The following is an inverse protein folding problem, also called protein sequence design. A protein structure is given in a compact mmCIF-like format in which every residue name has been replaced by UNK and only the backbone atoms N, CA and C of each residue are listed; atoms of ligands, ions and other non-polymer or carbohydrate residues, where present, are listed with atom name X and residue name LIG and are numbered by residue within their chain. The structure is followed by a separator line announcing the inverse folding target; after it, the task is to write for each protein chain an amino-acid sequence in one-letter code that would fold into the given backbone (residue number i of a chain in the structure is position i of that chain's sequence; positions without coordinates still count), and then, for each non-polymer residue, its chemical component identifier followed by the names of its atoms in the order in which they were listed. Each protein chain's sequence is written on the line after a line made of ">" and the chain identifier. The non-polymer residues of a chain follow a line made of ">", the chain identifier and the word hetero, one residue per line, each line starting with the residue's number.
data_IF_656193809381
#
_entry.id   IF_656193809381
#
_cell.length_a   1.000
_cell.length_b   1.000
_cell.length_c   1.000
_cell.angle_alpha   90.00
_cell.angle_beta   90.00
_cell.angle_gamma   90.00
#
_symmetry.space_group_name_H-M   'P 1'
#
loop_
_entity.id
_entity.type
_entity.pdbx_description
1 polymer ?
#
# COMPACT_ATOMS: atom_id res chain seq x y z
N UNK A 1 3.14 -9.57 10.52
CA UNK A 1 3.05 -9.29 8.56
C UNK A 1 3.94 -8.69 7.79
N UNK A 2 4.24 -8.71 6.78
CA UNK A 2 5.31 -7.59 5.97
C UNK A 2 4.33 -6.39 5.42
N UNK A 3 4.81 -5.18 5.43
CA UNK A 3 4.15 -4.44 5.04
C UNK A 3 4.73 -3.47 3.94
N UNK A 4 4.61 -2.81 3.08
CA UNK A 4 4.94 -2.06 2.08
C UNK A 4 4.24 -0.79 1.94
N UNK A 5 5.12 0.45 2.40
CA UNK A 5 4.24 1.48 2.06
C UNK A 5 4.72 2.42 0.91
N UNK A 6 4.37 2.57 -0.11
CA UNK A 6 4.25 3.49 -1.59
C UNK A 6 4.06 4.63 -1.38
N UNK A 7 4.80 5.73 -0.99
CA UNK A 7 4.45 7.19 -0.64
C UNK A 7 5.65 7.73 -1.06
N UNK A 8 5.06 8.89 -2.27
CA UNK A 8 6.79 9.65 -2.48
C UNK A 8 6.90 10.94 -1.48
N UNK A 9 5.66 11.02 -0.79
CA UNK A 9 6.23 11.79 0.80
C UNK A 9 6.81 10.97 1.66
N UNK A 10 8.56 11.21 1.59
CA UNK A 10 9.18 10.51 2.53
C UNK A 10 8.92 10.64 3.97
N UNK A 11 8.49 11.35 4.07
CA UNK A 11 8.18 12.05 6.31
C UNK A 11 7.19 11.34 6.08
N UNK A 12 6.29 11.06 5.34
CA UNK A 12 4.88 10.29 5.72
C UNK A 12 5.13 8.54 5.69
N UNK A 13 6.02 8.30 4.78
CA UNK A 13 6.04 6.70 4.22
C UNK A 13 6.80 6.34 5.65
N UNK A 14 7.84 7.24 6.16
CA UNK A 14 9.08 6.73 7.21
C UNK A 14 8.13 6.72 8.93
N UNK A 15 7.14 7.54 8.83
CA UNK A 15 6.60 7.22 9.98
C UNK A 15 5.41 6.28 9.63
N UNK A 16 4.65 5.62 8.76
CA UNK A 16 4.31 4.79 8.84
C UNK A 16 4.81 3.06 8.83
N UNK A 17 5.88 3.40 8.71
CA UNK A 17 6.92 2.34 8.76
C UNK A 17 7.12 2.12 10.30
N UNK A 18 7.65 3.44 10.70
CA UNK A 18 7.80 3.45 12.38
C UNK A 18 6.96 2.86 12.93
N UNK A 19 5.30 3.42 12.75
CA UNK A 19 4.28 2.91 13.46
C UNK A 19 3.75 1.35 13.42
N UNK A 20 4.13 0.92 12.13
CA UNK A 20 3.96 -0.83 12.22
C UNK A 20 4.92 -1.55 12.49
N UNK A 21 6.18 -0.90 12.92
CA UNK A 21 7.26 -1.91 13.76
C UNK A 21 7.02 -1.52 15.03
N UNK A 22 6.59 -0.46 15.57
CA UNK A 22 5.91 -0.12 16.89
C UNK A 22 4.92 -1.50 17.19
N UNK A 23 4.10 -1.72 16.67
CA UNK A 23 2.94 -2.29 16.16
C UNK A 23 3.65 -4.37 16.50
N UNK A 24 4.99 -4.42 15.67
CA UNK A 24 5.33 -5.57 15.71
C UNK A 24 5.11 -6.17 14.13
N UNK A 25 5.11 -5.57 13.15
CA UNK A 25 5.36 -5.55 12.06
C UNK A 25 6.52 -5.39 11.42
N UNK A 26 7.10 -6.31 9.92
CA UNK A 26 8.46 -5.36 9.63
C UNK A 26 7.77 -4.52 8.32
N UNK A 27 8.34 -3.59 8.09
CA UNK A 27 8.16 -2.23 7.31
C UNK A 27 8.96 -1.99 6.25
N UNK A 28 8.75 -1.65 4.95
CA UNK A 28 9.55 -1.60 3.91
C UNK A 28 8.81 -0.22 3.27
N UNK A 29 9.43 0.28 2.60
CA UNK A 29 9.16 1.78 2.21
C UNK A 29 9.63 2.08 1.01
N UNK A 30 9.02 2.49 -0.28
CA UNK A 30 9.34 2.44 -1.47
C UNK A 30 8.92 4.29 -2.17
N UNK A 31 9.28 4.89 -2.66
CA UNK A 31 8.90 6.18 -2.68
C UNK A 31 8.44 6.25 -4.10
N UNK A 32 8.34 5.42 -5.14
CA UNK A 32 8.04 5.73 -6.46
C UNK A 32 7.88 4.45 -6.82
N UNK A 33 6.95 4.13 -8.22
CA UNK A 33 6.25 3.14 -8.50
C UNK A 33 7.58 1.87 -9.47
N UNK A 34 8.60 2.26 -9.60
CA UNK A 34 9.99 1.26 -10.13
C UNK A 34 10.45 1.01 -8.87
N UNK A 35 10.59 1.46 -7.57
CA UNK A 35 10.61 0.99 -6.47
C UNK A 35 9.85 0.08 -5.87
N UNK A 36 8.70 0.52 -5.90
CA UNK A 36 7.78 -0.46 -5.39
C UNK A 36 7.33 -2.15 -6.32
N UNK A 37 8.02 -1.92 -7.30
CA UNK A 37 7.97 -2.99 -8.09
C UNK A 37 8.61 -4.10 -8.18
N UNK A 38 10.40 -3.20 -7.90
CA UNK A 38 11.33 -4.09 -7.29
C UNK A 38 11.10 -4.53 -6.43
N UNK A 39 10.76 -3.71 -5.02
CA UNK A 39 10.52 -4.54 -4.10
C UNK A 39 9.84 -5.87 -3.96
N UNK A 40 8.72 -5.75 -4.78
CA UNK A 40 7.82 -6.83 -4.70
C UNK A 40 8.15 -8.06 -5.07
N UNK A 41 9.16 -7.67 -6.57
CA UNK A 41 9.99 -8.70 -6.98
C UNK A 41 11.27 -9.38 -6.09
N UNK A 42 11.11 -8.87 -5.35
CA UNK A 42 12.24 -9.28 -4.54
C UNK A 42 11.86 -9.87 -2.79
N UNK A 43 10.94 -9.58 -2.52
CA UNK A 43 9.96 -10.20 -1.14
C UNK A 43 8.25 -10.12 -1.49
N UNK A 44 7.73 -10.71 -0.66
CA UNK A 44 6.29 -11.28 -0.96
C UNK A 44 5.61 -10.39 0.52
N UNK A 45 4.85 -9.40 0.04
CA UNK A 45 4.07 -8.55 1.11
C UNK A 45 2.98 -9.11 1.58
N UNK A 46 2.56 -8.95 2.78
CA UNK A 46 1.07 -9.41 3.04
C UNK A 46 0.22 -8.00 2.90
N UNK A 47 0.43 -6.96 2.72
CA UNK A 47 -0.26 -5.59 2.62
C UNK A 47 0.67 -4.36 1.93
N UNK A 48 0.05 -4.02 1.08
CA UNK A 48 0.57 -2.88 0.27
C UNK A 48 0.16 -1.78 0.56
N UNK A 49 0.49 -0.63 0.95
CA UNK A 49 -0.31 1.03 0.92
C UNK A 49 0.31 1.59 0.20
N UNK A 50 -0.22 1.84 -1.21
CA UNK A 50 0.38 2.38 -2.62
C UNK A 50 -0.52 3.64 -2.98
N UNK A 51 0.72 4.94 -2.32
CA UNK A 51 -0.66 6.10 -3.12
C UNK A 51 -0.34 6.21 -4.47
N UNK A 52 -1.23 6.53 -5.18
CA UNK A 52 -1.80 6.64 -6.66
C UNK A 52 -1.04 7.63 -7.13
N UNK A 53 -0.79 9.15 -6.33
CA UNK A 53 -0.26 10.14 -7.22
C UNK A 53 1.21 9.54 -7.03
N UNK A 54 1.99 8.90 -7.61
CA UNK A 54 3.42 8.75 -7.84
C UNK A 54 4.19 9.86 -8.67
N UNK A 55 5.48 9.72 -8.17
CA UNK A 55 6.30 10.85 -9.54
C UNK A 55 6.69 10.65 -10.86
N UNK A 56 6.70 8.90 -10.34
CA UNK A 56 7.07 8.34 -12.02
C UNK A 56 5.75 7.56 -12.28
N UNK A 57 4.53 7.91 -12.19
CA UNK A 57 3.18 7.39 -12.79
C UNK A 57 2.21 7.48 -12.13
N UNK A 58 1.31 6.89 -12.39
CA UNK A 58 -0.22 6.53 -11.48
C UNK A 58 0.14 5.34 -11.05
N UNK A 59 -0.01 5.46 -8.98
CA UNK A 59 -0.13 4.09 -8.82
C UNK A 59 -1.16 2.65 -9.35
N UNK A 60 -2.19 3.63 -9.96
CA UNK A 60 -3.39 2.35 -10.03
C UNK A 60 -2.78 1.81 -11.13
N UNK A 61 -1.70 2.17 -11.81
CA UNK A 61 -0.95 1.28 -13.27
C UNK A 61 0.09 0.57 -12.32
N UNK A 62 0.63 0.74 -11.27
CA UNK A 62 1.29 0.31 -10.25
C UNK A 62 0.91 -1.09 -9.84
N UNK A 63 -0.46 -0.98 -9.36
CA UNK A 63 -1.28 -2.18 -8.86
C UNK A 63 -1.54 -3.39 -9.46
N UNK A 64 -1.69 -2.51 -10.99
CA UNK A 64 -2.25 -3.43 -12.24
C UNK A 64 -0.77 -4.57 -12.24
N UNK A 65 0.30 -4.14 -12.75
CA UNK A 65 1.47 -4.94 -12.92
C UNK A 65 1.82 -5.67 -11.32
N UNK A 66 1.47 -5.47 -9.92
CA UNK A 66 1.77 -6.14 -9.15
C UNK A 66 0.33 -7.10 -9.23
N UNK A 67 -0.34 -7.17 -9.52
CA UNK A 67 -1.38 -8.00 -9.77
C UNK A 67 -0.91 -9.17 -10.62
N UNK A 68 -0.06 -8.43 -11.90
CA UNK A 68 0.51 -9.84 -12.84
C UNK A 68 1.68 -10.68 -12.29
N UNK A 69 2.17 -10.34 -11.13
CA UNK A 69 3.33 -10.59 -10.60
C UNK A 69 2.85 -12.08 -9.45
N UNK A 70 3.45 -12.96 -9.65
CA UNK A 70 3.20 -13.88 -8.69
C UNK A 70 3.46 -13.94 -7.27
N UNK A 71 4.43 -13.22 -6.96
CA UNK A 71 4.33 -12.57 -5.87
C UNK A 71 3.64 -11.52 -4.75
N UNK A 72 2.13 -11.28 -6.06
CA UNK A 72 1.44 -10.13 -4.97
C UNK A 72 0.15 -10.27 -6.02
N UNK A 73 0.12 -11.41 -6.29
CA UNK A 73 -1.92 -12.16 -6.55
C UNK A 73 -2.12 -12.25 -5.56
N UNK A 74 -1.61 -12.32 -4.35
CA UNK A 74 -2.47 -12.53 -2.94
C UNK A 74 -2.35 -11.59 -2.01
N UNK A 75 -1.80 -10.65 -2.27
CA UNK A 75 -1.02 -9.52 -1.41
C UNK A 75 -2.35 -8.51 -1.08
N UNK A 76 -2.57 -7.87 0.06
CA UNK A 76 -3.82 -6.89 -0.19
C UNK A 76 -3.33 -5.48 -0.23
N UNK A 77 -3.89 -5.10 -1.12
CA UNK A 77 -3.52 -3.56 -1.93
C UNK A 77 -4.31 -2.48 -1.41
N UNK A 78 -4.26 -1.91 -0.70
CA UNK A 78 -5.22 -0.66 -0.21
C UNK A 78 -3.95 0.78 -1.12
N UNK A 79 -5.62 1.48 -1.74
CA UNK A 79 -4.91 2.90 -2.17
C UNK A 79 -5.21 4.04 -1.17
N UNK A 80 -4.06 4.46 -1.54
CA UNK A 80 -4.02 5.49 -0.49
C UNK A 80 -4.45 7.14 -1.80
N UNK A 81 -5.18 8.27 -1.73
CA UNK A 81 -5.52 8.95 -2.70
C UNK A 81 -6.12 10.29 -1.76
N UNK A 82 -5.46 11.68 -2.18
CA UNK A 82 -6.11 12.82 -1.82
C UNK A 82 -7.49 13.38 -2.49
N UNK A 83 -8.07 12.09 -3.15
CA UNK A 83 -9.47 13.06 -3.88
C UNK A 83 -10.21 11.45 -3.79
N UNK A 84 -11.84 12.26 -3.28
CA UNK A 84 -12.50 11.08 -3.92
C UNK A 84 -13.51 11.02 -4.93
N UNK A 85 -13.42 11.48 -5.79
CA UNK A 85 -13.31 11.41 -7.22
C UNK A 85 -13.07 9.90 -8.22
N UNK A 86 -11.99 9.53 -7.25
CA UNK A 86 -11.40 8.33 -8.21
C UNK A 86 -12.00 7.14 -8.00
N UNK A 87 -13.27 7.14 -7.26
CA UNK A 87 -14.20 5.83 -6.89
C UNK A 87 -14.70 5.56 -8.44
N UNK A 88 -15.06 5.97 -9.04
CA UNK A 88 -15.24 5.88 -10.74
C UNK A 88 -14.39 5.18 -11.90
N UNK A 89 -13.44 5.08 -11.21
CA UNK A 89 -12.27 4.61 -11.98
C UNK A 89 -12.09 3.03 -12.04
N UNK A 90 -11.87 2.57 -13.33
CA UNK A 90 -12.08 1.29 -13.73
C UNK A 90 -11.11 0.72 -13.22
N UNK A 91 -9.47 1.04 -13.02
CA UNK A 91 -8.25 0.75 -12.23
C UNK A 91 -8.40 0.14 -10.56
N UNK A 92 -9.65 0.99 -10.33
CA UNK A 92 -9.62 1.06 -8.52
C UNK A 92 -9.90 -0.99 -8.47
N UNK A 93 -10.61 -1.16 -9.31
CA UNK A 93 -11.06 -3.14 -9.08
C UNK A 93 -9.86 -3.67 -8.85
N UNK A 94 -8.80 -3.28 -8.85
CA UNK A 94 -7.77 -4.18 -8.66
C UNK A 94 -7.21 -3.75 -7.22
N UNK A 95 -7.61 -3.03 -6.51
CA UNK A 95 -7.28 -2.80 -5.43
C UNK A 95 -8.49 -3.55 -4.03
N UNK A 96 -7.36 -4.21 -2.58
CA UNK A 96 -8.51 -4.72 -2.40
C UNK A 96 -9.58 -3.19 -1.28
N UNK A 97 -8.93 -2.20 -1.07
CA UNK A 97 -9.47 -0.86 -0.48
C UNK A 97 -9.16 0.41 -0.93
N UNK A 98 -9.26 1.24 -0.21
CA UNK A 98 -9.31 2.60 -0.69
C UNK A 98 -9.04 3.60 0.77
N UNK A 99 -8.33 4.38 1.25
CA UNK A 99 -8.29 5.30 1.90
C UNK A 99 -8.18 6.06 1.39
N UNK A 100 -8.53 7.96 1.74
CA UNK A 100 -8.43 8.82 1.86
C UNK A 100 -7.70 9.64 2.32
N UNK A 101 -6.64 10.33 1.73
CA UNK A 101 -5.54 11.04 3.07
C UNK A 101 -6.22 12.08 3.70
N UNK A 102 -5.84 12.85 4.74
CA UNK A 102 -4.50 12.33 5.21
C UNK A 102 -5.35 10.83 6.22
N UNK A 103 -4.13 10.07 6.10
CA UNK A 103 -4.65 8.95 7.08
C UNK A 103 -4.35 9.08 8.69
N UNK A 104 -4.86 8.95 9.25
CA UNK A 104 -4.58 8.75 10.82
C UNK A 104 -3.97 7.68 11.47
N UNK A 105 -3.51 7.92 12.33
CA UNK A 105 -2.93 6.85 13.11
C UNK A 105 -3.68 5.76 13.44
N UNK A 106 -4.87 6.30 13.92
CA UNK A 106 -6.08 4.84 14.19
C UNK A 106 -6.43 4.62 12.77
N UNK A 107 -6.86 5.09 11.65
CA UNK A 107 -7.12 4.38 10.56
C UNK A 107 -5.84 3.10 10.39
N UNK A 108 -4.31 3.78 10.65
CA UNK A 108 -3.26 2.82 9.68
C UNK A 108 -3.28 1.76 11.12
N UNK A 109 -3.54 1.67 12.59
CA UNK A 109 -3.81 0.98 13.24
C UNK A 109 -4.73 0.06 12.85
N UNK A 110 -5.91 0.10 12.71
CA UNK A 110 -7.66 -0.43 12.24
C UNK A 110 -7.14 -1.58 10.79
N UNK A 111 -5.99 -0.49 10.22
CA UNK A 111 -6.19 -1.28 8.64
C UNK A 111 -4.84 -2.65 9.28
N UNK A 112 -4.19 -2.56 9.61
CA UNK A 112 -3.04 -3.41 10.54
C UNK A 112 -3.23 -4.17 10.68
N UNK A 113 -4.56 -4.26 11.85
CA UNK A 113 -5.16 -4.94 12.84
C UNK A 113 -6.11 -6.09 11.76
N UNK A 114 -6.97 -5.50 10.69
CA UNK A 114 -7.68 -6.12 10.20
C UNK A 114 -7.23 -7.14 9.31
N UNK A 115 -5.83 -6.77 8.99
CA UNK A 115 -5.08 -7.38 8.05
C UNK A 115 -4.44 -8.45 8.36
N UNK A 116 -4.21 -8.65 10.11
CA UNK A 116 -3.39 -9.62 10.56
C UNK A 116 -4.25 -10.80 11.38
N UNK A 117 -5.97 -10.01 11.55
CA UNK A 117 -7.16 -11.14 11.64
C UNK A 117 -7.28 -12.05 11.06
N UNK A 118 -6.93 -13.66 11.13
CA UNK A 118 -7.50 -14.15 10.75
C UNK A 118 -9.52 -14.55 10.27
N UNK A 119 -9.47 -14.63 9.45
CA UNK A 119 -10.92 -14.42 8.39
C UNK A 119 -11.70 -15.94 8.98
N UNK A 120 -12.44 -15.71 10.06
CA UNK A 120 -13.40 -16.86 10.51
C UNK A 120 -14.66 -17.19 10.41
#
# INVERSE_FOLDING_TARGET
>A
MNVLFVDDHVACADMFADIAEGLGHRACVAHDGVSALQRCSEETFDLILLDIGLPDGDGRDVCCELRRSAHAQKTRIVALTGHVDLKGSSCMSDFDGCIVKPITMQALEDLLGAAMTPSV
#
